data_IF_522523400698
#
_entry.id   IF_522523400698
#
_cell.length_a   1.000
_cell.length_b   1.000
_cell.length_c   1.000
_cell.angle_alpha   90.00
_cell.angle_beta   90.00
_cell.angle_gamma   90.00
#
_symmetry.space_group_name_H-M   'P 1'
#
loop_
_entity.id
_entity.type
_entity.pdbx_description
1 polymer ?
#
# COMPACT_ATOMS: atom_id res chain seq x y z
N UNK A 1 0.91 -9.42 19.62
CA UNK A 1 2.14 -8.28 19.57
C UNK A 1 2.23 -8.86 17.68
N UNK A 2 1.01 -7.57 16.83
CA UNK A 2 0.96 -7.75 15.77
C UNK A 2 1.94 -7.27 14.87
N UNK A 3 3.12 -7.28 14.55
CA UNK A 3 4.19 -6.99 13.71
C UNK A 3 3.72 -6.17 12.19
N UNK A 4 3.94 -5.68 12.02
CA UNK A 4 2.93 -4.81 10.91
C UNK A 4 4.11 -5.14 9.95
N UNK A 5 3.85 -6.09 8.73
CA UNK A 5 4.79 -7.13 7.61
C UNK A 5 5.35 -5.96 6.78
N UNK A 6 4.83 -4.29 6.82
CA UNK A 6 4.63 -3.85 5.58
C UNK A 6 6.04 -2.67 5.89
N UNK A 7 7.09 -2.91 4.39
CA UNK A 7 8.59 -2.23 4.35
C UNK A 7 8.22 -1.12 3.27
N UNK A 8 8.82 0.00 3.95
CA UNK A 8 9.18 1.32 2.44
C UNK A 8 9.94 0.74 1.70
N UNK A 9 10.16 1.31 0.72
CA UNK A 9 11.37 1.01 -0.29
C UNK A 9 12.07 1.75 -0.67
N UNK A 10 13.38 1.87 0.18
CA UNK A 10 14.74 2.49 0.07
C UNK A 10 15.02 2.21 -1.03
N UNK A 11 15.48 3.34 -2.29
CA UNK A 11 16.01 3.26 -2.69
C UNK A 11 17.66 3.32 -2.54
N UNK A 12 18.43 1.91 -3.05
CA UNK A 12 19.64 1.38 -2.79
C UNK A 12 20.16 2.26 -3.41
N UNK A 13 21.03 3.19 -3.35
CA UNK A 13 22.17 3.49 -3.92
C UNK A 13 23.29 2.27 -3.67
N UNK A 14 23.52 1.12 -4.52
CA UNK A 14 24.14 0.24 -4.43
C UNK A 14 25.98 1.56 -4.30
N UNK A 15 25.97 1.08 -3.21
CA UNK A 15 27.90 1.39 -2.67
C UNK A 15 27.96 0.16 -1.90
N UNK A 16 28.40 -0.82 -1.60
CA UNK A 16 28.94 -1.97 -1.32
C UNK A 16 29.38 -1.36 0.55
N UNK A 17 28.85 -1.04 1.45
CA UNK A 17 30.33 -1.87 2.30
C UNK A 17 29.08 -1.68 3.74
N UNK A 18 29.94 -3.18 4.30
CA UNK A 18 29.13 -3.56 5.60
C UNK A 18 29.29 -2.68 7.30
N UNK A 19 28.22 -2.06 7.73
CA UNK A 19 28.00 -2.22 8.92
C UNK A 19 27.06 -2.46 9.53
N UNK A 20 26.58 -3.35 10.67
CA UNK A 20 25.67 -3.53 11.26
C UNK A 20 24.93 -2.11 12.22
N UNK A 21 23.78 -1.62 12.13
CA UNK A 21 23.07 -1.40 13.60
C UNK A 21 21.79 -0.91 12.81
N UNK A 22 20.68 -0.97 14.02
CA UNK A 22 19.24 -1.05 14.28
C UNK A 22 18.50 0.59 13.43
N UNK A 23 17.18 0.09 13.65
CA UNK A 23 16.26 1.23 13.55
C UNK A 23 15.33 1.58 12.26
N UNK A 24 14.47 0.63 12.07
CA UNK A 24 13.30 1.19 11.01
C UNK A 24 12.89 2.54 11.49
N UNK A 25 12.91 3.51 10.37
CA UNK A 25 12.59 4.72 9.70
C UNK A 25 13.15 5.47 8.94
N UNK A 26 13.40 5.24 7.44
CA UNK A 26 14.26 5.98 6.58
C UNK A 26 14.08 7.44 6.73
N UNK A 27 14.33 8.07 7.34
CA UNK A 27 14.42 9.17 7.32
C UNK A 27 15.93 9.66 7.14
N UNK A 28 16.50 9.73 5.57
CA UNK A 28 17.70 9.45 5.02
C UNK A 28 17.56 11.17 4.95
N UNK A 29 18.35 12.23 6.00
CA UNK A 29 18.43 13.77 6.19
C UNK A 29 20.15 13.25 6.25
N UNK A 30 20.58 13.05 5.12
CA UNK A 30 22.54 13.21 5.42
C UNK A 30 22.87 14.30 4.95
N UNK A 31 23.63 15.46 5.38
CA UNK A 31 24.21 16.43 5.65
C UNK A 31 24.23 17.52 4.28
N UNK A 32 22.76 17.94 4.06
CA UNK A 32 23.22 19.52 3.79
C UNK A 32 21.55 19.90 3.11
N UNK A 33 20.67 20.51 4.75
CA UNK A 33 19.87 21.36 4.05
C UNK A 33 18.34 21.15 2.91
N UNK A 34 18.19 19.48 2.71
CA UNK A 34 17.13 18.97 2.27
C UNK A 34 16.68 18.21 2.69
N UNK A 35 15.79 17.61 3.88
CA UNK A 35 15.56 16.46 4.12
C UNK A 35 14.57 15.88 2.86
N UNK A 36 14.80 15.33 2.20
CA UNK A 36 13.46 15.12 1.17
C UNK A 36 13.20 14.58 1.69
N UNK A 37 11.79 14.95 1.61
CA UNK A 37 10.69 13.63 1.83
C UNK A 37 10.18 13.22 0.29
N UNK A 38 11.14 12.42 0.19
CA UNK A 38 10.87 11.22 -0.62
C UNK A 38 9.34 10.61 0.02
N UNK A 39 8.20 10.58 -0.96
CA UNK A 39 7.50 9.80 -0.76
C UNK A 39 7.92 8.24 -1.37
N UNK A 40 7.89 7.76 -0.19
CA UNK A 40 8.18 5.89 -0.31
C UNK A 40 6.82 5.31 -0.56
N UNK A 41 7.19 4.16 -1.53
CA UNK A 41 5.78 3.38 -1.74
C UNK A 41 5.78 2.44 -0.53
N UNK A 42 4.80 1.99 -0.46
CA UNK A 42 4.37 1.26 1.02
C UNK A 42 4.41 -0.47 0.34
N UNK A 43 5.11 -1.05 0.87
CA UNK A 43 4.95 -2.76 0.06
C UNK A 43 4.85 -3.66 1.16
N UNK A 44 3.63 -4.11 1.34
CA UNK A 44 3.13 -5.24 1.80
C UNK A 44 3.40 -6.39 1.20
N UNK A 45 3.99 -7.05 0.06
CA UNK A 45 3.74 -8.07 -0.04
C UNK A 45 4.25 -9.44 0.55
N UNK A 46 3.35 -10.51 0.28
CA UNK A 46 3.58 -11.96 0.55
C UNK A 46 3.22 -12.19 1.99
N UNK A 47 2.62 -11.16 2.63
CA UNK A 47 2.42 -11.52 4.19
C UNK A 47 1.18 -12.56 4.24
N UNK A 48 0.75 -12.57 3.91
CA UNK A 48 -0.82 -13.41 4.15
C UNK A 48 -1.87 -12.68 4.54
N UNK A 49 -2.00 -11.23 4.15
CA UNK A 49 -2.61 -10.52 5.17
C UNK A 49 -4.11 -10.58 4.19
N UNK A 50 -5.19 -10.94 5.08
CA UNK A 50 -6.58 -10.95 4.89
C UNK A 50 -7.15 -9.51 5.00
N UNK A 51 -6.79 -8.74 5.84
CA UNK A 51 -7.32 -7.31 6.02
C UNK A 51 -6.14 -6.55 5.94
N UNK A 52 -6.67 -5.54 5.53
CA UNK A 52 -5.24 -3.86 5.19
C UNK A 52 -5.13 -3.81 7.01
N UNK A 53 -4.13 -3.52 7.29
CA UNK A 53 -3.57 -3.16 8.64
C UNK A 53 -3.82 -1.23 9.21
N UNK A 54 -4.67 -0.90 9.74
CA UNK A 54 -4.75 0.08 10.16
C UNK A 54 -3.93 1.49 10.44
N UNK A 55 -2.37 0.48 10.70
CA UNK A 55 -1.34 0.90 11.67
C UNK A 55 -0.39 2.07 10.74
N UNK A 56 -0.72 1.94 9.17
CA UNK A 56 0.07 2.42 8.25
C UNK A 56 -0.07 4.32 7.95
N UNK A 57 0.79 4.76 7.89
CA UNK A 57 1.10 6.14 7.93
C UNK A 57 -0.51 6.87 6.24
N UNK A 58 -0.91 7.80 6.80
CA UNK A 58 -2.25 8.20 6.06
C UNK A 58 -1.22 9.23 4.96
N UNK A 59 -0.45 9.47 4.87
CA UNK A 59 0.11 10.07 3.77
C UNK A 59 0.99 9.21 2.22
N UNK A 60 0.23 8.20 2.55
CA UNK A 60 0.65 7.00 1.50
C UNK A 60 0.17 7.16 0.20
N UNK A 61 1.10 7.78 -0.92
CA UNK A 61 0.92 7.74 -2.24
C UNK A 61 0.64 6.25 -2.78
N UNK A 62 1.68 5.47 -2.63
CA UNK A 62 1.58 4.15 -3.31
C UNK A 62 1.54 3.15 -2.28
N UNK A 63 1.04 2.17 -2.44
CA UNK A 63 0.39 1.02 -1.68
C UNK A 63 0.59 -0.25 -2.39
N UNK A 64 1.18 -1.52 -1.81
CA UNK A 64 1.70 -2.65 -2.78
C UNK A 64 0.78 -4.02 -1.26
N UNK A 65 -0.05 -4.57 -1.75
CA UNK A 65 -0.56 -5.51 -0.97
C UNK A 65 -0.66 -6.73 -2.29
N UNK A 66 0.48 -6.83 -2.97
CA UNK A 66 1.07 -8.07 -4.24
C UNK A 66 0.92 -9.52 -3.60
N UNK A 67 0.06 -10.53 -3.78
CA UNK A 67 0.12 -12.11 -3.21
C UNK A 67 0.32 -11.71 -1.87
N UNK A 68 -1.51 -11.39 -1.59
CA UNK A 68 -1.99 -11.43 -0.22
C UNK A 68 -3.10 -12.60 0.05
N UNK A 69 -4.21 -12.44 0.87
CA UNK A 69 -4.84 -13.35 0.91
C UNK A 69 -6.53 -12.08 0.99
N UNK A 70 -6.76 -11.28 0.73
CA UNK A 70 -7.84 -10.33 0.68
C UNK A 70 -8.74 -10.64 -0.28
N UNK A 71 -10.16 -11.08 0.42
CA UNK A 71 -11.27 -11.63 -0.53
C UNK A 71 -12.24 -10.64 -0.86
N UNK A 72 -12.48 -9.95 -0.01
CA UNK A 72 -13.26 -8.69 0.05
C UNK A 72 -13.08 -7.35 0.05
N UNK A 73 -13.09 -6.38 -0.64
CA UNK A 73 -13.10 -5.47 -0.59
C UNK A 73 -14.14 -4.67 -0.29
N UNK A 74 -14.38 -3.91 0.95
CA UNK A 74 -15.31 -3.31 2.14
C UNK A 74 -15.73 -1.94 1.75
N UNK A 75 -16.80 -0.91 1.92
CA UNK A 75 -16.82 0.10 1.91
C UNK A 75 -16.06 0.99 2.70
N UNK A 76 -15.83 1.93 1.92
CA UNK A 76 -14.76 3.02 2.39
C UNK A 76 -12.94 2.80 3.05
N UNK A 77 -12.81 1.01 2.74
CA UNK A 77 -11.22 0.46 3.06
C UNK A 77 -10.15 1.12 2.78
N UNK A 78 -10.23 2.39 1.77
CA UNK A 78 -8.63 3.07 1.95
C UNK A 78 -9.13 4.64 2.15
N UNK A 79 -10.07 4.53 2.71
CA UNK A 79 -10.51 6.02 3.06
C UNK A 79 -9.47 6.88 4.05
N UNK A 80 -8.30 5.85 4.61
CA UNK A 80 -7.59 6.70 5.28
C UNK A 80 -6.79 7.25 4.69
N UNK A 81 -6.32 6.53 3.46
CA UNK A 81 -5.32 6.82 2.54
C UNK A 81 -5.96 7.50 1.27
N UNK A 82 -5.88 9.32 2.10
CA UNK A 82 -6.87 9.83 0.87
C UNK A 82 -5.70 10.69 -0.29
N UNK A 83 -4.11 9.89 -0.39
CA UNK A 83 -3.41 11.17 -1.27
C UNK A 83 -2.90 9.79 -1.88
N UNK A 84 -3.62 8.73 -1.73
CA UNK A 84 -3.39 7.76 -2.61
C UNK A 84 -3.52 7.93 -3.98
N UNK A 85 -2.32 7.34 -4.86
CA UNK A 85 -2.29 7.40 -6.19
C UNK A 85 -2.08 6.31 -6.62
N UNK A 86 -1.20 5.02 -6.79
CA UNK A 86 -1.30 3.65 -7.09
C UNK A 86 -1.55 2.94 -5.85
N UNK A 87 -2.35 1.86 -5.87
CA UNK A 87 -3.15 0.68 -5.28
C UNK A 87 -2.79 -0.71 -6.30
N UNK A 88 -1.86 -1.05 -5.81
CA UNK A 88 -1.68 -2.74 -5.74
C UNK A 88 -2.55 -3.56 -5.35
N UNK A 89 -3.18 -4.59 -5.81
CA UNK A 89 -3.46 -5.65 -4.95
C UNK A 89 -3.58 -7.06 -5.77
N UNK A 90 -2.87 -7.17 -6.65
CA UNK A 90 -2.21 -8.21 -7.63
C UNK A 90 -2.16 -9.22 -7.15
N UNK A 91 -2.45 -10.67 -7.43
CA UNK A 91 -2.18 -11.88 -6.93
C UNK A 91 -3.07 -12.29 -5.63
N UNK A 92 -3.97 -11.44 -5.54
CA UNK A 92 -5.09 -11.61 -3.87
C UNK A 92 -6.28 -12.81 -4.23
N UNK A 93 -7.01 -13.33 -3.36
CA UNK A 93 -8.32 -14.01 -3.32
C UNK A 93 -9.64 -12.70 -3.30
N UNK A 94 -9.57 -11.87 -4.45
CA UNK A 94 -10.93 -10.62 -4.15
C UNK A 94 -11.69 -11.44 -5.01
N UNK A 95 -12.91 -11.71 -4.48
CA UNK A 95 -14.22 -12.28 -4.92
C UNK A 95 -15.21 -10.87 -5.16
N UNK A 96 -15.42 -9.91 -4.23
CA UNK A 96 -16.62 -8.78 -4.00
C UNK A 96 -15.74 -7.89 -3.80
N UNK A 97 -15.93 -7.07 -4.66
CA UNK A 97 -16.00 -5.49 -3.96
C UNK A 97 -17.04 -4.75 -3.96
N UNK A 98 -17.61 -4.25 -2.40
CA UNK A 98 -18.99 -3.39 -2.00
C UNK A 98 -18.53 -2.19 -2.48
N UNK A 99 -19.93 -1.41 -3.08
CA UNK A 99 -20.10 -0.21 -3.09
C UNK A 99 -19.60 0.50 -2.51
N UNK A 100 -18.84 1.32 -3.20
CA UNK A 100 -18.00 2.79 -2.93
C UNK A 100 -16.80 2.18 -2.01
N UNK A 101 -16.25 1.13 -2.50
CA UNK A 101 -14.62 0.52 -1.64
C UNK A 101 -13.84 1.37 -1.68
N UNK A 102 -13.79 2.23 -3.12
CA UNK A 102 -12.54 3.16 -3.45
C UNK A 102 -13.16 4.36 -3.11
N UNK A 103 -14.02 4.94 -2.28
CA UNK A 103 -14.30 5.65 -1.99
C UNK A 103 -13.64 6.69 -0.99
N UNK A 104 -13.55 8.48 -1.24
CA UNK A 104 -12.43 9.08 -0.94
C UNK A 104 -10.89 9.39 -1.45
N UNK A 105 -10.61 8.23 -2.76
CA UNK A 105 -9.37 8.36 -3.10
C UNK A 105 -9.49 9.07 -4.30
N UNK A 106 -9.74 10.50 -4.09
CA UNK A 106 -9.81 11.45 -4.95
C UNK A 106 -8.30 11.52 -6.17
N UNK A 107 -7.61 11.03 -5.78
CA UNK A 107 -5.87 11.12 -6.27
C UNK A 107 -5.80 10.02 -6.99
N UNK A 108 -6.58 9.17 -7.06
CA UNK A 108 -6.04 7.52 -7.11
C UNK A 108 -5.84 7.83 -8.82
N UNK A 109 -4.65 7.09 -9.47
CA UNK A 109 -4.50 7.29 -10.62
C UNK A 109 -4.62 6.23 -11.72
N UNK A 110 -4.06 4.48 -10.67
CA UNK A 110 -3.97 3.35 -10.67
C UNK A 110 -4.40 2.85 -9.91
N UNK A 111 -5.58 1.32 -10.14
CA UNK A 111 -5.65 0.47 -9.83
C UNK A 111 -5.43 -1.06 -9.97
N UNK A 112 -4.62 -1.77 -9.71
CA UNK A 112 -4.52 -2.81 -10.19
C UNK A 112 -5.02 -4.06 -9.27
N UNK A 113 -5.76 -4.86 -9.93
CA UNK A 113 -6.77 -6.21 -9.24
C UNK A 113 -6.30 -7.33 -10.21
N UNK A 114 -5.47 -7.42 -10.82
CA UNK A 114 -4.67 -8.41 -11.77
C UNK A 114 -4.90 -9.89 -11.18
N UNK A 115 -4.68 -11.07 -11.56
CA UNK A 115 -4.94 -12.04 -10.69
C UNK A 115 -5.77 -12.61 -9.19
N UNK A 116 -6.78 -11.74 -9.99
CA UNK A 116 -7.70 -11.81 -8.90
C UNK A 116 -9.45 -12.83 -9.29
N UNK A 117 -9.96 -13.80 -8.80
CA UNK A 117 -11.00 -14.41 -8.79
C UNK A 117 -12.58 -13.92 -8.99
N UNK A 118 -12.08 -12.20 -8.93
CA UNK A 118 -13.06 -11.64 -9.62
C UNK A 118 -14.28 -11.42 -10.53
N UNK A 119 -15.21 -12.00 -10.82
CA UNK A 119 -15.73 -12.27 -11.86
C UNK A 119 -16.92 -11.22 -12.26
N UNK A 120 -17.14 -9.93 -11.35
CA UNK A 120 -17.96 -8.62 -11.75
C UNK A 120 -17.56 -7.79 -10.88
N UNK A 121 -18.03 -6.58 -11.41
CA UNK A 121 -17.75 -5.32 -10.72
C UNK A 121 -18.77 -4.89 -10.88
N UNK A 122 -19.44 -4.69 -9.30
CA UNK A 122 -20.36 -4.14 -8.84
C UNK A 122 -21.14 -2.79 -8.96
N UNK A 123 -22.18 -2.23 -9.29
CA UNK A 123 -22.42 -0.58 -9.53
C UNK A 123 -21.87 -0.21 -8.40
N UNK A 124 -21.31 1.11 -8.90
CA UNK A 124 -20.31 2.22 -7.70
C UNK A 124 -19.03 1.59 -7.24
N UNK A 125 -18.78 0.38 -7.52
CA UNK A 125 -17.45 0.25 -7.28
C UNK A 125 -16.43 1.29 -7.28
N UNK A 126 -16.35 1.92 -7.98
CA UNK A 126 -15.45 3.19 -8.47
C UNK A 126 -15.93 4.46 -8.18
N UNK A 127 -17.48 4.56 -7.82
CA UNK A 127 -18.25 5.78 -7.09
C UNK A 127 -17.68 6.77 -5.81
N UNK A 128 -17.03 7.44 -5.94
CA UNK A 128 -15.94 8.08 -4.94
C UNK A 128 -15.94 9.94 -5.42
#
# INVERSE_FOLDING_TARGET
MHSNPCSTASISSTTTTSISSSISSSISCQQQQICIALLQPVICNGAGLKEIPSDLPPDIEELSFTRNALAVLTTDMFRPWRKLRVLSLNGNHIRDIKPFAFRGLGHLKEISIQNNPLTELPQFSFAG
#
